data_IF_723434157037
#
_entry.id   IF_723434157037
#
_cell.length_a   1.000
_cell.length_b   1.000
_cell.length_c   1.000
_cell.angle_alpha   90.00
_cell.angle_beta   90.00
_cell.angle_gamma   90.00
#
_symmetry.space_group_name_H-M   'P 1'
#
loop_
_entity.id
_entity.type
_entity.pdbx_description
1 polymer ?
#
# COMPACT_ATOMS: atom_id res chain seq x y z
N UNK A 1 12.96 -15.65 -33.90
CA UNK A 1 11.27 -15.29 -34.00
C UNK A 1 11.33 -14.15 -32.97
N UNK A 2 11.27 -12.81 -32.72
CA UNK A 2 11.17 -11.87 -31.78
C UNK A 2 10.15 -10.66 -32.39
N UNK A 3 8.64 -10.95 -32.73
CA UNK A 3 8.14 -9.80 -32.97
C UNK A 3 6.83 -9.82 -31.59
N UNK A 4 7.13 -10.70 -30.29
CA UNK A 4 6.16 -10.66 -29.47
C UNK A 4 6.13 -9.35 -28.14
N UNK A 5 7.63 -9.31 -27.73
CA UNK A 5 8.23 -8.22 -27.02
C UNK A 5 7.80 -6.43 -27.83
N UNK A 6 7.75 -6.57 -28.73
CA UNK A 6 7.67 -5.25 -29.79
C UNK A 6 6.16 -5.04 -29.95
N UNK A 7 5.18 -5.57 -29.62
CA UNK A 7 3.88 -5.36 -29.89
C UNK A 7 3.37 -5.42 -28.36
N UNK A 8 3.80 -6.20 -27.10
CA UNK A 8 3.28 -6.13 -25.95
C UNK A 8 4.37 -5.49 -24.94
N UNK A 9 4.11 -4.41 -24.57
CA UNK A 9 4.65 -4.18 -23.25
C UNK A 9 4.33 -4.62 -22.27
N UNK A 10 5.21 -5.78 -21.08
CA UNK A 10 5.45 -5.93 -20.52
C UNK A 10 4.13 -5.17 -19.27
N UNK A 11 2.70 -6.04 -19.31
CA UNK A 11 1.86 -5.32 -18.44
C UNK A 11 2.39 -5.40 -17.22
N UNK A 12 2.59 -4.98 -16.60
CA UNK A 12 2.76 -5.32 -14.59
C UNK A 12 1.69 -5.84 -14.31
N UNK A 13 1.73 -6.61 -14.00
CA UNK A 13 0.37 -7.64 -13.20
C UNK A 13 0.58 -7.23 -11.35
N UNK A 14 -0.32 -5.91 -11.75
CA UNK A 14 -0.86 -5.48 -10.80
C UNK A 14 -1.87 -6.93 -9.81
N UNK A 15 -1.15 -7.54 -8.71
CA UNK A 15 -2.49 -8.28 -8.69
C UNK A 15 -3.58 -7.89 -7.86
N UNK A 16 -4.48 -7.49 -8.40
CA UNK A 16 -5.64 -6.67 -7.52
C UNK A 16 -5.31 -6.87 -6.23
N UNK A 17 -5.36 -7.79 -5.39
CA UNK A 17 -5.09 -7.95 -3.77
C UNK A 17 -4.36 -8.61 -3.39
N UNK A 18 -2.51 -8.02 -2.87
CA UNK A 18 -1.98 -9.09 -2.54
C UNK A 18 -1.44 -8.26 -1.37
N UNK A 19 -1.13 -8.82 -0.45
CA UNK A 19 -0.54 -8.55 0.93
C UNK A 19 0.69 -7.17 0.94
N UNK A 20 1.21 -7.73 0.12
CA UNK A 20 2.09 -6.03 0.17
C UNK A 20 1.70 -4.91 -0.44
N UNK A 21 0.89 -4.72 -0.75
CA UNK A 21 0.40 -3.38 -2.23
C UNK A 21 -0.23 -2.41 -1.02
N UNK A 22 -1.09 -2.69 -0.12
CA UNK A 22 -1.12 -1.85 0.92
C UNK A 22 0.12 -0.62 1.82
N UNK A 23 0.98 -1.25 2.05
CA UNK A 23 2.15 -1.10 3.01
C UNK A 23 2.93 -0.41 1.86
N UNK A 24 3.21 -0.98 0.83
CA UNK A 24 4.19 0.03 -0.13
C UNK A 24 3.58 1.14 -0.74
N UNK A 25 2.39 0.64 -1.78
CA UNK A 25 1.53 1.96 -1.57
C UNK A 25 1.55 3.25 -1.09
N UNK A 26 1.26 2.97 0.45
CA UNK A 26 1.11 3.49 1.27
C UNK A 26 2.00 4.38 1.25
N UNK A 27 3.61 3.65 1.99
CA UNK A 27 4.84 4.31 1.94
C UNK A 27 5.38 5.10 0.79
N UNK A 28 4.54 4.82 -0.19
CA UNK A 28 4.98 5.76 -1.73
C UNK A 28 4.19 6.87 -1.68
N UNK A 29 3.14 6.48 -1.35
CA UNK A 29 2.01 8.00 -1.03
C UNK A 29 2.87 8.87 -0.15
N UNK A 30 3.13 9.00 0.67
CA UNK A 30 3.93 9.28 1.76
C UNK A 30 5.08 10.10 1.21
N UNK A 31 6.22 9.85 -0.01
CA UNK A 31 7.04 10.23 -0.57
C UNK A 31 6.58 11.14 -1.79
N UNK A 32 5.07 10.44 -2.36
CA UNK A 32 4.73 11.65 -3.53
C UNK A 32 4.26 12.82 -2.66
N UNK A 33 3.80 12.77 -1.97
CA UNK A 33 2.92 13.80 -1.17
C UNK A 33 3.98 14.66 -0.98
N UNK A 34 5.43 14.50 -0.36
CA UNK A 34 6.42 15.15 0.10
C UNK A 34 7.32 15.55 -1.04
N UNK A 35 6.94 14.92 -2.09
CA UNK A 35 7.33 15.73 -3.10
C UNK A 35 6.48 16.92 -4.02
N UNK A 36 4.94 16.61 -3.78
CA UNK A 36 4.18 17.08 -4.43
C UNK A 36 4.10 18.66 -3.49
N UNK A 37 4.51 18.92 -1.86
CA UNK A 37 4.49 20.24 -1.56
C UNK A 37 5.04 21.45 -1.86
N UNK A 38 6.49 20.88 -2.67
CA UNK A 38 6.99 21.93 -3.01
C UNK A 38 6.66 22.90 -4.39
N UNK A 39 5.91 21.73 -4.99
CA UNK A 39 4.98 22.52 -6.03
C UNK A 39 3.91 22.74 -5.81
N UNK A 40 3.01 22.92 -4.78
CA UNK A 40 1.93 23.76 -4.35
C UNK A 40 2.50 24.88 -4.13
N UNK A 41 4.08 25.14 -3.42
CA UNK A 41 4.11 25.59 -2.65
C UNK A 41 4.96 27.11 -3.77
N UNK A 42 5.05 26.26 -5.35
CA UNK A 42 5.34 27.34 -6.13
C UNK A 42 4.21 27.48 -7.12
N UNK A 43 3.46 26.95 -6.91
CA UNK A 43 1.56 27.55 -7.54
C UNK A 43 1.44 28.56 -6.52
N UNK A 44 1.69 28.65 -5.42
CA UNK A 44 1.45 30.31 -4.06
C UNK A 44 -0.06 29.42 -3.46
N UNK A 45 -0.32 27.71 -3.39
CA UNK A 45 -1.35 27.77 -3.25
C UNK A 45 -1.18 27.22 -1.45
N UNK A 46 0.66 27.24 -0.97
CA UNK A 46 1.21 26.98 0.20
C UNK A 46 1.84 28.27 0.55
N UNK A 47 2.14 28.39 1.91
CA UNK A 47 3.45 29.44 2.27
C UNK A 47 4.63 28.32 2.32
N UNK A 48 5.72 29.00 2.76
CA UNK A 48 7.22 28.73 2.73
C UNK A 48 7.38 28.27 4.02
N UNK A 49 6.48 28.26 4.82
CA UNK A 49 6.81 28.11 6.85
C UNK A 49 5.79 26.86 6.89
N UNK A 50 4.25 26.62 5.74
CA UNK A 50 3.77 25.72 5.78
C UNK A 50 4.01 24.38 4.82
N UNK A 51 4.50 24.45 3.90
CA UNK A 51 5.66 23.57 3.11
C UNK A 51 6.35 22.93 3.84
N UNK A 52 7.74 23.63 4.68
CA UNK A 52 8.47 23.03 5.84
C UNK A 52 8.00 22.15 6.52
N UNK A 53 6.69 22.88 7.15
CA UNK A 53 6.15 21.83 8.23
C UNK A 53 5.23 20.99 7.55
N UNK A 54 4.60 20.71 6.25
CA UNK A 54 3.82 20.02 6.10
C UNK A 54 4.72 18.63 5.65
N UNK A 55 5.98 18.89 5.03
CA UNK A 55 7.12 17.74 4.71
C UNK A 55 7.29 17.13 5.85
N UNK A 56 7.96 18.11 7.39
CA UNK A 56 8.42 17.41 8.25
C UNK A 56 7.43 17.02 8.84
N UNK A 57 5.48 16.80 8.92
CA UNK A 57 4.79 16.07 9.51
C UNK A 57 4.64 14.87 8.65
N UNK A 58 4.47 15.00 7.21
CA UNK A 58 4.44 13.77 6.40
C UNK A 58 5.85 12.58 6.52
N UNK A 59 7.03 12.70 7.24
CA UNK A 59 7.91 12.35 7.45
C UNK A 59 7.53 12.03 8.85
N UNK A 60 7.39 12.12 9.79
CA UNK A 60 6.96 12.05 10.98
C UNK A 60 6.00 11.07 10.69
N UNK A 61 4.80 11.07 10.54
CA UNK A 61 3.42 10.47 10.16
C UNK A 61 3.70 8.91 9.50
N UNK A 62 4.64 8.86 8.36
CA UNK A 62 5.37 8.25 7.75
C UNK A 62 6.15 6.86 8.72
N UNK A 63 6.97 7.61 9.69
CA UNK A 63 7.86 6.70 10.25
C UNK A 63 7.14 6.29 11.66
N UNK A 64 6.51 7.19 12.27
CA UNK A 64 4.82 6.79 13.18
C UNK A 64 4.27 5.48 12.28
N UNK A 65 3.51 5.36 11.46
CA UNK A 65 2.73 4.69 10.84
C UNK A 65 4.02 3.39 11.00
N UNK A 66 5.26 3.72 10.38
CA UNK A 66 6.03 1.89 10.17
C UNK A 66 6.21 1.39 11.62
N UNK A 67 6.72 2.29 12.84
CA UNK A 67 7.34 1.93 13.75
C UNK A 67 6.18 1.96 14.86
N UNK A 68 6.09 2.99 15.33
CA UNK A 68 5.42 3.38 16.52
C UNK A 68 4.09 3.48 16.87
N UNK A 69 2.69 3.26 15.60
CA UNK A 69 1.47 3.20 15.58
C UNK A 69 1.52 1.70 16.08
N UNK A 70 1.76 0.80 15.98
CA UNK A 70 1.58 -0.52 16.86
C UNK A 70 1.62 -0.77 18.42
N UNK A 71 2.61 0.23 18.76
CA UNK A 71 2.41 0.03 20.30
C UNK A 71 1.76 0.90 20.86
N UNK A 72 0.78 1.50 20.43
CA UNK A 72 -0.09 2.49 21.09
C UNK A 72 -1.27 1.63 21.10
N UNK A 73 -2.02 0.35 19.68
CA UNK A 73 -2.98 0.32 19.43
C UNK A 73 -3.48 -0.83 20.96
N UNK A 74 -4.30 -0.70 21.12
CA UNK A 74 -5.00 -1.63 22.21
C UNK A 74 -6.34 -1.53 22.33
N UNK A 75 -6.48 -2.85 22.48
CA UNK A 75 -8.05 -2.76 23.10
C UNK A 75 -8.79 -2.14 24.19
N UNK A 76 -8.17 -1.61 25.27
CA UNK A 76 -8.16 -0.72 25.99
C UNK A 76 -8.03 0.93 26.03
N UNK A 77 -7.69 0.90 24.72
CA UNK A 77 -7.28 2.35 24.47
C UNK A 77 -8.35 3.45 24.67
N UNK A 78 -7.80 4.21 25.09
CA UNK A 78 -9.10 5.70 25.48
C UNK A 78 -8.90 6.41 24.05
N UNK A 79 -7.91 6.24 23.19
CA UNK A 79 -8.01 6.88 21.99
C UNK A 79 -8.49 5.97 20.93
N UNK A 80 -9.61 6.60 20.07
CA UNK A 80 -10.48 5.87 19.66
C UNK A 80 -10.06 4.97 18.23
N UNK A 81 -9.24 5.65 17.58
CA UNK A 81 -8.13 5.74 16.61
C UNK A 81 -6.94 4.60 16.90
N UNK A 82 -6.63 4.04 18.39
CA UNK A 82 -6.15 2.97 19.05
C UNK A 82 -7.14 2.14 19.18
N UNK A 83 -8.02 2.48 19.26
CA UNK A 83 -8.86 1.00 20.45
C UNK A 83 -9.09 0.30 19.15
N UNK A 84 -8.75 -1.31 19.16
CA UNK A 84 -9.05 -2.41 18.45
C UNK A 84 -10.20 -2.11 18.09
N UNK A 85 -11.24 -2.43 19.42
CA UNK A 85 -12.19 -2.59 19.33
C UNK A 85 -13.31 -2.12 18.41
N UNK A 86 -12.95 -0.69 18.97
CA UNK A 86 -13.65 0.55 18.41
C UNK A 86 -13.49 1.04 17.00
N UNK A 87 -12.12 1.27 16.93
CA UNK A 87 -11.41 1.17 15.55
C UNK A 87 -12.27 0.22 14.21
N UNK A 88 -12.03 -0.80 14.79
CA UNK A 88 -12.73 -2.10 13.57
C UNK A 88 -14.22 -2.33 13.32
N UNK A 89 -14.77 -1.87 15.05
CA UNK A 89 -16.45 -1.63 14.49
C UNK A 89 -17.03 -1.31 13.57
N UNK A 90 -17.87 -1.77 12.49
CA UNK A 90 -18.27 -0.54 11.48
C UNK A 90 -19.99 -0.65 12.29
N UNK A 91 -20.26 -0.15 13.12
CA UNK A 91 -21.75 -0.35 12.95
C UNK A 91 -22.63 0.41 11.87
N UNK A 92 -22.12 1.47 11.34
CA UNK A 92 -22.73 2.37 10.46
C UNK A 92 -22.95 0.84 9.16
N UNK A 93 -22.16 0.02 8.92
CA UNK A 93 -22.60 -1.03 7.62
C UNK A 93 -23.47 -1.93 8.25
N UNK A 94 -23.10 -2.84 9.10
CA UNK A 94 -23.75 -4.13 9.73
C UNK A 94 -23.37 -3.75 11.22
N UNK A 95 -24.45 -4.34 11.56
CA UNK A 95 -24.41 -4.52 13.37
C UNK A 95 -24.00 -6.06 13.68
N UNK A 96 -23.79 -6.82 12.70
CA UNK A 96 -22.96 -7.51 13.46
C UNK A 96 -21.63 -7.89 13.13
N UNK A 97 -20.68 -6.73 12.85
CA UNK A 97 -19.97 -5.97 12.77
C UNK A 97 -19.35 -5.05 13.74
N UNK A 98 -20.35 -4.84 14.75
CA UNK A 98 -20.28 -3.49 15.85
C UNK A 98 -19.61 -4.67 16.65
N UNK A 99 -18.35 -4.02 17.49
CA UNK A 99 -17.99 -4.44 18.79
C UNK A 99 -17.95 -2.93 19.79
N UNK A 100 -19.13 -3.14 20.90
CA UNK A 100 -19.08 -2.35 22.07
C UNK A 100 -17.80 -2.62 23.07
N UNK A 101 -17.52 -1.36 23.49
CA UNK A 101 -16.17 -1.23 24.59
C UNK A 101 -17.17 -0.75 25.57
N UNK A 102 -16.63 -1.09 26.93
CA UNK A 102 -17.00 -0.80 28.09
C UNK A 102 -15.99 0.42 29.02
N UNK A 103 -15.28 1.22 28.05
CA UNK A 103 -14.89 2.19 28.34
C UNK A 103 -14.54 3.25 27.41
N UNK A 104 -14.33 4.71 27.26
CA UNK A 104 -14.95 6.03 26.36
C UNK A 104 -13.66 6.21 26.05
N UNK A 105 -13.74 7.45 24.63
CA UNK A 105 -12.41 7.13 23.86
C UNK A 105 -12.58 8.93 23.84
N UNK A 106 -12.15 9.45 24.72
CA UNK A 106 -12.29 10.77 25.01
C UNK A 106 -10.87 11.65 24.66
N UNK A 107 -9.96 10.96 24.63
CA UNK A 107 -8.45 11.26 24.43
C UNK A 107 -8.10 11.26 23.00
N UNK A 108 -6.97 12.30 22.33
CA UNK A 108 -6.75 12.16 21.65
C UNK A 108 -5.21 12.19 20.72
N UNK A 109 -4.96 11.51 20.12
CA UNK A 109 -3.24 11.12 20.24
C UNK A 109 -2.66 12.32 19.17
N UNK A 110 -1.64 13.14 19.55
CA UNK A 110 -1.09 14.25 18.87
C UNK A 110 -0.44 13.99 17.37
N UNK A 111 -0.18 12.28 17.54
CA UNK A 111 0.69 11.88 15.94
C UNK A 111 -0.39 11.74 15.51
N UNK A 112 -1.10 10.98 15.72
CA UNK A 112 -2.44 11.06 14.66
C UNK A 112 -3.37 12.09 14.11
N UNK A 113 -2.95 13.06 15.24
CA UNK A 113 -3.91 14.36 14.86
C UNK A 113 -3.19 15.17 13.92
N UNK A 114 -1.91 14.99 14.29
CA UNK A 114 -0.96 15.64 13.42
C UNK A 114 -0.76 14.91 11.59
N UNK A 115 -0.75 14.34 11.88
CA UNK A 115 -1.34 13.30 10.69
C UNK A 115 -2.61 13.70 9.72
N UNK A 116 -3.72 13.31 10.50
CA UNK A 116 -4.98 13.41 9.60
C UNK A 116 -5.02 14.94 9.60
N UNK A 117 -4.38 16.15 10.46
CA UNK A 117 -4.47 17.22 9.88
C UNK A 117 -3.62 18.20 8.77
N UNK A 118 -2.46 17.60 8.59
CA UNK A 118 -1.87 17.23 7.13
C UNK A 118 -2.26 17.04 6.09
N UNK A 119 -2.67 15.50 6.19
CA UNK A 119 -3.73 15.01 5.41
C UNK A 119 -4.85 15.68 4.69
N UNK A 120 -5.33 15.99 5.77
CA UNK A 120 -6.74 17.12 5.40
C UNK A 120 -6.56 18.27 4.50
N UNK A 121 -5.59 19.00 5.00
CA UNK A 121 -4.91 20.53 4.53
C UNK A 121 -4.18 20.50 2.95
N UNK A 122 -3.46 18.87 2.56
CA UNK A 122 -2.94 19.11 1.50
C UNK A 122 -4.19 18.52 0.58
N UNK A 123 -4.98 17.54 0.93
CA UNK A 123 -6.27 17.19 0.59
C UNK A 123 -7.26 18.00 -0.07
N UNK A 124 -7.52 19.23 0.96
CA UNK A 124 -8.29 20.64 0.48
C UNK A 124 -7.60 21.36 -0.91
N UNK A 125 -6.33 21.82 -0.54
CA UNK A 125 -5.33 22.29 -1.54
C UNK A 125 -5.55 21.50 -2.96
N UNK A 126 -5.87 20.19 -2.93
CA UNK A 126 -5.88 19.07 -4.38
C UNK A 126 -7.43 19.52 -4.82
N UNK A 127 -8.46 19.43 -3.86
CA UNK A 127 -9.89 19.56 -4.54
C UNK A 127 -9.91 20.88 -4.67
N UNK A 128 -9.31 22.41 -4.18
CA UNK A 128 -9.47 23.70 -4.95
C UNK A 128 -8.93 24.14 -6.04
N UNK A 129 -7.31 23.44 -6.40
CA UNK A 129 -6.39 23.71 -7.27
C UNK A 129 -5.98 22.48 -8.05
N UNK A 130 -7.20 21.83 -8.70
CA UNK A 130 -6.30 20.59 -9.07
C UNK A 130 -5.91 21.23 -10.27
N UNK A 131 -4.79 21.82 -10.72
CA UNK A 131 -3.94 22.85 -12.24
C UNK A 131 -2.57 22.71 -11.58
N UNK A 132 -2.78 22.75 -10.19
CA UNK A 132 -0.99 22.54 -9.70
C UNK A 132 -0.39 21.47 -9.94
N UNK A 133 -0.88 20.31 -9.96
CA UNK A 133 -0.65 18.88 -10.43
C UNK A 133 -0.25 18.47 -11.58
N UNK A 134 -0.64 18.91 -12.68
CA UNK A 134 -1.12 18.64 -13.82
C UNK A 134 -0.10 17.92 -15.10
N UNK A 135 0.73 17.05 -14.49
CA UNK A 135 1.82 15.94 -14.95
C UNK A 135 1.47 14.82 -15.10
N UNK A 136 0.66 14.02 -13.91
CA UNK A 136 0.21 12.54 -13.88
C UNK A 136 -1.31 12.29 -13.57
N UNK A 137 -1.92 12.25 -14.21
CA UNK A 137 -3.35 11.75 -14.12
C UNK A 137 -3.69 10.70 -12.54
N UNK A 138 -2.59 10.10 -12.17
CA UNK A 138 -2.63 9.60 -11.01
C UNK A 138 -2.49 10.04 -9.80
N UNK A 139 -2.39 11.41 -9.80
CA UNK A 139 -1.95 12.24 -8.57
C UNK A 139 -2.93 12.77 -7.82
N UNK A 140 -3.79 12.92 -8.77
CA UNK A 140 -4.96 14.00 -7.97
C UNK A 140 -6.11 13.48 -7.35
N UNK A 141 -6.25 12.35 -7.56
CA UNK A 141 -8.27 12.23 -6.93
C UNK A 141 -8.06 10.69 -5.42
N UNK A 142 -6.84 10.64 -5.06
CA UNK A 142 -6.68 9.63 -3.77
C UNK A 142 -4.67 9.01 -3.15
N UNK A 143 -4.15 10.40 -3.57
CA UNK A 143 -3.04 9.96 -2.96
C UNK A 143 -3.20 10.33 -1.54
N UNK A 144 -3.93 11.28 -0.82
CA UNK A 144 -3.83 11.46 0.21
C UNK A 144 -4.94 10.70 1.73
N UNK A 145 -5.53 10.00 0.44
CA UNK A 145 -6.50 8.77 1.15
C UNK A 145 -5.05 7.59 1.43
N UNK A 146 -4.36 7.49 1.02
CA UNK A 146 -3.35 6.12 0.81
C UNK A 146 -3.05 5.31 2.17
N UNK A 147 -2.60 6.67 2.78
CA UNK A 147 -1.92 6.91 4.21
C UNK A 147 -3.09 6.17 5.25
N UNK A 148 -4.14 7.14 4.96
CA UNK A 148 -5.36 6.29 5.89
C UNK A 148 -5.18 5.02 5.47
N UNK A 149 -5.65 4.23 4.40
CA UNK A 149 -5.92 3.04 4.43
C UNK A 149 -4.57 2.02 5.02
N UNK A 150 -3.21 2.45 4.48
CA UNK A 150 -1.98 1.78 5.42
C UNK A 150 -2.45 2.10 6.82
N UNK A 151 -2.55 3.00 7.51
CA UNK A 151 -2.88 2.66 9.09
C UNK A 151 -3.96 1.96 9.50
N UNK A 152 -5.20 2.09 8.51
CA UNK A 152 -6.36 0.94 8.91
C UNK A 152 -5.65 -0.22 8.54
N UNK A 153 -4.87 -0.54 7.49
CA UNK A 153 -4.21 -1.80 7.50
C UNK A 153 -3.03 -2.39 8.51
N UNK A 154 -2.42 -1.22 8.92
CA UNK A 154 -1.65 -1.45 10.48
C UNK A 154 -2.78 -1.86 11.49
N UNK A 155 -3.73 -1.45 11.98
CA UNK A 155 -4.48 -1.75 12.73
C UNK A 155 -4.89 -3.13 12.85
N UNK A 156 -5.55 -3.46 11.13
CA UNK A 156 -5.96 -5.07 11.33
C UNK A 156 -4.68 -6.06 11.72
N UNK A 157 -3.67 -5.69 10.84
CA UNK A 157 -2.21 -6.66 10.85
C UNK A 157 -1.97 -6.87 12.30
N UNK A 158 -2.03 -6.48 12.97
CA UNK A 158 -1.72 -6.02 14.52
C UNK A 158 -3.11 -7.07 14.80
N UNK A 159 -4.24 -6.88 14.22
CA UNK A 159 -5.23 -7.66 15.21
C UNK A 159 -5.44 -9.11 14.73
N UNK A 160 -4.60 -9.32 13.77
CA UNK A 160 -5.04 -10.62 12.90
C UNK A 160 -5.03 -11.53 13.53
N UNK A 161 -3.54 -11.67 14.23
CA UNK A 161 -3.52 -13.55 14.99
C UNK A 161 -4.48 -13.55 16.13
N UNK A 162 -4.86 -12.20 17.00
CA UNK A 162 -6.15 -12.21 18.12
C UNK A 162 -7.30 -13.10 17.25
N UNK A 163 -7.42 -13.38 16.60
CA UNK A 163 -8.65 -14.24 16.46
C UNK A 163 -8.72 -15.74 16.05
N UNK A 164 -6.89 -16.11 15.49
CA UNK A 164 -6.25 -17.35 15.75
C UNK A 164 -5.87 -18.00 17.23
N UNK A 165 -5.48 -16.76 18.13
CA UNK A 165 -5.20 -17.01 18.98
C UNK A 165 -6.39 -17.42 19.99
N UNK A 166 -7.59 -16.72 19.89
CA UNK A 166 -9.05 -17.13 20.76
C UNK A 166 -9.58 -18.28 20.62
N UNK A 167 -9.49 -18.97 18.95
CA UNK A 167 -9.79 -20.24 18.71
C UNK A 167 -8.60 -21.30 19.18
N UNK A 168 -7.71 -21.01 19.35
CA UNK A 168 -6.30 -22.10 19.62
C UNK A 168 -6.62 -22.36 21.23
N UNK A 169 -7.15 -21.10 21.80
CA UNK A 169 -7.54 -20.98 23.22
C UNK A 169 -8.64 -22.04 23.84
N UNK A 170 -9.57 -22.09 22.71
CA UNK A 170 -10.85 -22.76 22.87
C UNK A 170 -10.93 -23.97 22.85
N UNK A 171 -10.04 -24.62 22.01
CA UNK A 171 -9.70 -26.00 21.11
C UNK A 171 -9.55 -26.82 22.63
N UNK A 172 -10.58 -28.33 22.48
CA UNK A 172 -10.50 -29.07 22.97
C UNK A 172 -10.09 -30.63 22.52
N UNK A 173 -10.27 -31.43 23.11
CA UNK A 173 -10.03 -32.59 22.97
C UNK A 173 -10.84 -33.33 21.72
N UNK A 174 -11.81 -32.54 21.31
CA UNK A 174 -12.96 -33.18 20.70
C UNK A 174 -13.26 -32.42 19.67
N UNK A 175 -12.06 -31.08 19.61
CA UNK A 175 -12.70 -29.74 18.42
C UNK A 175 -10.73 -29.84 17.57
N UNK A 176 -11.31 -29.50 16.30
CA UNK A 176 -10.18 -29.64 15.41
C UNK A 176 -10.36 -27.91 14.85
N UNK A 177 -8.66 -27.37 14.05
CA UNK A 177 -8.74 -26.01 14.11
C UNK A 177 -8.28 -26.08 12.21
N UNK A 178 -9.15 -25.96 11.22
CA UNK A 178 -8.72 -26.07 9.96
C UNK A 178 -8.12 -24.77 9.81
N UNK A 179 -7.34 -24.51 9.18
CA UNK A 179 -6.46 -23.43 8.10
C UNK A 179 -6.35 -23.29 6.94
N UNK A 180 -6.78 -22.73 6.02
CA UNK A 180 -7.59 -23.03 4.63
C UNK A 180 -6.05 -21.92 4.14
N UNK A 181 -5.34 -21.86 3.79
CA UNK A 181 -4.22 -20.69 3.51
C UNK A 181 -4.59 -20.40 1.99
N UNK A 182 -5.48 -19.26 1.26
CA UNK A 182 -5.35 -19.44 0.09
C UNK A 182 -3.93 -18.67 -0.60
N UNK A 183 -3.32 -19.38 -0.63
CA UNK A 183 -2.27 -18.53 -1.14
C UNK A 183 -2.04 -19.02 -2.80
N UNK A 184 -2.38 -17.78 -3.59
CA UNK A 184 -2.43 -17.83 -4.94
C UNK A 184 -1.15 -17.68 -5.48
N UNK A 185 -0.44 -19.08 -5.80
CA UNK A 185 0.50 -19.23 -6.09
C UNK A 185 0.30 -18.95 -7.45
N UNK A 186 0.42 -18.05 -8.30
CA UNK A 186 0.84 -17.52 -9.36
C UNK A 186 2.68 -17.91 -9.96
N UNK A 187 2.75 -19.07 -9.97
CA UNK A 187 3.99 -19.62 -10.28
C UNK A 187 3.94 -18.92 -11.99
N UNK A 188 4.96 -17.91 -12.53
CA UNK A 188 5.07 -17.12 -13.27
C UNK A 188 5.89 -18.47 -14.26
N UNK A 189 5.44 -19.13 -14.85
CA UNK A 189 5.98 -20.30 -15.94
C UNK A 189 6.24 -19.59 -16.95
N UNK A 190 8.03 -19.46 -16.57
CA UNK A 190 9.22 -19.05 -17.66
C UNK A 190 9.32 -19.92 -18.57
N UNK A 191 8.62 -19.53 -19.77
CA UNK A 191 9.91 -20.37 -20.59
C UNK A 191 10.93 -20.35 -20.87
N UNK A 192 11.58 -20.81 -20.27
CA UNK A 192 13.47 -21.11 -20.88
C UNK A 192 13.47 -21.99 -21.80
N UNK A 193 13.39 -20.96 -23.03
CA UNK A 193 14.28 -22.47 -24.07
C UNK A 193 15.94 -22.17 -23.89
N UNK A 194 15.92 -23.12 -23.42
CA UNK A 194 17.79 -23.45 -23.56
C UNK A 194 18.11 -24.17 -24.79
N UNK A 195 18.56 -23.54 -25.43
CA UNK A 195 18.76 -23.45 -27.03
C UNK A 195 20.33 -24.31 -26.66
N UNK A 196 19.84 -25.39 -26.55
CA UNK A 196 20.77 -26.61 -26.60
C UNK A 196 20.83 -27.27 -28.09
N UNK A 197 21.55 -26.92 -28.97
CA UNK A 197 21.57 -27.86 -30.62
C UNK A 197 23.18 -27.78 -30.65
N UNK A 198 24.47 -28.41 -30.56
CA UNK A 198 25.21 -28.64 -31.21
C UNK A 198 25.00 -29.91 -32.40
N UNK A 199 25.35 -29.45 -33.57
CA UNK A 199 26.29 -30.76 -34.69
C UNK A 199 25.53 -31.15 -35.53
N UNK A 200 26.31 -30.99 -36.93
CA UNK A 200 25.51 -31.99 -38.22
C UNK A 200 25.10 -31.24 -39.34
N UNK A 201 25.63 -30.47 -40.39
CA UNK A 201 27.14 -31.16 -40.83
C UNK A 201 26.49 -31.69 -42.43
N UNK A 202 26.35 -30.68 -43.60
CA UNK A 202 26.94 -31.57 -44.69
C UNK A 202 27.20 -30.64 -45.83
N UNK A 203 28.66 -30.54 -46.01
CA UNK A 203 29.13 -29.81 -47.51
C UNK A 203 28.35 -30.07 -48.62
N UNK A 204 28.60 -29.44 -50.07
CA UNK A 204 29.34 -28.51 -50.94
C UNK A 204 29.50 -27.95 -51.95
N UNK A 205 30.20 -27.45 -52.31
CA UNK A 205 31.07 -26.74 -53.81
C UNK A 205 30.08 -25.55 -54.30
N UNK A 206 30.40 -24.53 -54.66
CA UNK A 206 30.12 -23.45 -55.85
C UNK A 206 30.47 -22.31 -56.04
N UNK A 207 32.08 -22.41 -56.27
CA UNK A 207 32.73 -20.74 -56.71
C UNK A 207 32.65 -21.27 -58.14
N UNK A 208 32.64 -20.19 -59.06
CA UNK A 208 33.67 -19.10 -59.47
C UNK A 208 32.79 -17.84 -59.67
N UNK A 209 32.97 -16.68 -59.45
CA UNK A 209 34.44 -15.94 -59.70
C UNK A 209 34.01 -15.32 -60.91
N UNK A 210 34.39 -13.98 -60.83
CA UNK A 210 34.45 -12.65 -61.70
C UNK A 210 34.73 -11.51 -60.88
N UNK A 211 35.21 -10.51 -61.30
CA UNK A 211 35.74 -9.11 -61.35
C UNK A 211 34.68 -8.10 -61.91
N UNK A 212 34.80 -6.79 -61.96
CA UNK A 212 36.03 -5.88 -61.20
C UNK A 212 35.09 -5.02 -60.43
#
# INVERSE_FOLDING_TARGET
MLNILSECSATVCKSLQGLDYITANGSKAFDDLCAAVPRLQKCGSVSRESKDESQSLLKSGKHYLKSDYKVHVSRSSTVAEHCSTFSLSDEAKDKCFSSTCDHTHNDVCPQCEALNNVLADIGDVFNNDPIAIAEDELVACGLHKMPKSWKGHQLRSITQDESRLDVLRRLDQSSVLITNDWAIKYNHFYLRSTGNHSGTGLQNEGSPGTSA
#
